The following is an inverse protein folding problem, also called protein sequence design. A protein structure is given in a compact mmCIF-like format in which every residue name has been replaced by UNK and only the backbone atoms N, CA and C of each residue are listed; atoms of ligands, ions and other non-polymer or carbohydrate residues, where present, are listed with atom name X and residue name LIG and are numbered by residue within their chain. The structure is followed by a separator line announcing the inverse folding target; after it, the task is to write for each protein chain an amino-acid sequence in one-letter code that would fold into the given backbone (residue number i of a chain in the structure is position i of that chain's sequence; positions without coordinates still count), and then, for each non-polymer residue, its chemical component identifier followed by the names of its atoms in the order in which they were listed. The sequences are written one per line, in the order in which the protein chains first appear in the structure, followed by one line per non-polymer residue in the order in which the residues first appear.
data_IF_501093832029
#
_entry.id   IF_501093832029
#
_cell.length_a   1.000
_cell.length_b   1.000
_cell.length_c   1.000
_cell.angle_alpha   90.00
_cell.angle_beta   90.00
_cell.angle_gamma   90.00
#
_symmetry.space_group_name_H-M   'P 1'
#
loop_
_entity.id
_entity.type
_entity.pdbx_description
1 polymer ?
#
# COMPACT_ATOMS: atom_id res chain seq x y z
N UNK A 1 54.50 -29.10 -21.79
CA UNK A 1 54.01 -28.25 -20.78
C UNK A 1 53.32 -27.00 -21.17
N UNK A 2 54.31 -26.07 -21.33
CA UNK A 2 53.62 -24.65 -21.57
C UNK A 2 52.16 -24.25 -22.24
N UNK A 3 52.02 -24.72 -23.41
CA UNK A 3 50.65 -24.78 -24.33
C UNK A 3 49.59 -24.93 -23.59
N UNK A 4 49.65 -26.13 -23.00
CA UNK A 4 48.45 -26.81 -22.37
C UNK A 4 48.38 -25.78 -21.01
N UNK A 5 49.33 -25.04 -20.17
CA UNK A 5 48.84 -24.08 -19.15
C UNK A 5 48.23 -23.15 -19.90
N UNK A 6 48.88 -22.19 -20.83
CA UNK A 6 48.48 -20.84 -22.02
C UNK A 6 46.72 -21.27 -21.68
N UNK A 7 46.39 -22.53 -22.65
CA UNK A 7 45.04 -22.68 -22.95
C UNK A 7 43.77 -22.59 -21.36
N UNK A 8 44.82 -23.49 -20.43
CA UNK A 8 43.96 -23.52 -19.34
C UNK A 8 43.57 -21.81 -18.43
N UNK A 9 44.55 -21.60 -18.29
CA UNK A 9 44.77 -19.59 -18.26
C UNK A 9 43.91 -18.87 -18.93
N UNK A 10 43.46 -18.95 -20.48
CA UNK A 10 42.72 -18.26 -21.34
C UNK A 10 41.68 -18.52 -21.21
N UNK A 11 40.67 -20.15 -20.82
CA UNK A 11 39.74 -20.42 -20.22
C UNK A 11 39.20 -19.48 -18.89
N UNK A 12 40.05 -19.97 -18.20
CA UNK A 12 39.73 -19.28 -17.23
C UNK A 12 39.23 -17.60 -16.88
N UNK A 13 40.21 -17.04 -17.80
CA UNK A 13 39.83 -15.67 -18.23
C UNK A 13 38.66 -15.48 -18.46
N UNK A 14 37.87 -16.74 -19.87
CA UNK A 14 37.11 -16.35 -20.23
C UNK A 14 35.99 -16.75 -19.59
N UNK A 15 35.85 -17.61 -18.80
CA UNK A 15 34.66 -18.20 -17.86
C UNK A 15 34.54 -17.12 -16.47
N UNK A 16 35.31 -16.60 -15.95
CA UNK A 16 35.79 -15.37 -15.19
C UNK A 16 35.04 -14.04 -15.57
N UNK A 17 35.04 -13.75 -17.11
CA UNK A 17 34.80 -12.53 -18.10
C UNK A 17 33.22 -12.72 -17.96
N UNK A 18 32.49 -13.95 -18.45
CA UNK A 18 31.49 -14.05 -18.55
C UNK A 18 30.76 -14.60 -17.36
N UNK A 19 31.05 -14.88 -16.48
CA UNK A 19 30.40 -14.98 -14.64
C UNK A 19 29.79 -13.34 -14.15
N UNK A 20 31.14 -12.51 -14.43
CA UNK A 20 31.31 -10.69 -13.98
C UNK A 20 30.18 -10.50 -15.11
N UNK A 21 29.83 -10.56 -16.26
CA UNK A 21 28.98 -10.19 -17.34
C UNK A 21 27.57 -10.62 -16.99
N UNK A 22 27.55 -11.64 -16.29
CA UNK A 22 26.13 -12.37 -15.95
C UNK A 22 25.53 -11.77 -14.99
N UNK A 23 26.47 -11.55 -13.83
CA UNK A 23 26.02 -10.70 -12.54
C UNK A 23 25.77 -9.28 -12.54
N UNK A 24 26.16 -8.89 -13.83
CA UNK A 24 26.45 -7.27 -13.96
C UNK A 24 24.84 -7.30 -14.82
N UNK A 25 24.73 -8.23 -15.65
CA UNK A 25 23.24 -8.01 -16.34
C UNK A 25 22.31 -8.60 -15.64
N UNK A 26 22.52 -9.42 -14.49
CA UNK A 26 21.43 -9.64 -13.41
C UNK A 26 20.94 -8.41 -12.86
N UNK A 27 21.85 -8.01 -12.60
CA UNK A 27 22.02 -6.39 -11.11
C UNK A 27 21.32 -5.01 -12.28
N UNK A 28 21.33 -5.50 -13.37
CA UNK A 28 21.10 -4.27 -14.16
C UNK A 28 19.24 -4.36 -14.55
N UNK A 29 19.16 -6.04 -14.34
CA UNK A 29 17.68 -6.55 -14.99
C UNK A 29 16.45 -6.37 -13.42
N UNK A 30 17.42 -6.64 -12.66
CA UNK A 30 16.71 -6.96 -11.20
C UNK A 30 15.64 -5.41 -11.28
N UNK A 31 15.64 -4.21 -11.15
CA UNK A 31 14.92 -3.21 -11.09
C UNK A 31 13.12 -3.40 -11.97
N UNK A 32 13.72 -4.06 -13.21
CA UNK A 32 12.35 -4.57 -13.81
C UNK A 32 11.78 -5.33 -14.19
N UNK A 33 12.32 -6.68 -13.18
CA UNK A 33 11.78 -7.60 -12.57
C UNK A 33 10.74 -7.55 -11.46
N UNK A 34 11.16 -6.22 -10.31
CA UNK A 34 11.00 -6.15 -8.71
C UNK A 34 9.67 -5.38 -9.08
N UNK A 35 9.17 -4.15 -9.85
CA UNK A 35 8.22 -3.26 -10.19
C UNK A 35 6.82 -3.89 -9.83
N UNK A 36 6.32 -4.99 -10.17
CA UNK A 36 4.77 -5.16 -10.32
C UNK A 36 4.09 -5.05 -8.69
N UNK A 37 4.78 -5.31 -7.85
CA UNK A 37 4.13 -6.20 -6.43
C UNK A 37 4.02 -4.50 -5.53
N UNK A 38 4.56 -3.12 -5.79
CA UNK A 38 4.55 -2.24 -4.91
C UNK A 38 2.72 -1.95 -4.73
N UNK A 39 1.90 -1.74 -5.78
CA UNK A 39 0.74 -1.04 -5.22
C UNK A 39 -0.09 -2.20 -5.18
N UNK A 40 0.00 -3.60 -5.17
CA UNK A 40 -0.68 -4.93 -4.75
C UNK A 40 -0.18 -4.81 -2.60
N UNK A 41 0.88 -4.59 -2.74
CA UNK A 41 1.03 -4.55 -1.50
C UNK A 41 0.98 -3.15 -0.49
N UNK A 42 0.69 -2.04 -1.29
CA UNK A 42 -0.01 -0.43 -0.87
C UNK A 42 -1.42 -1.01 -0.63
N UNK A 43 -1.89 -1.45 -1.65
CA UNK A 43 -3.60 -2.23 -1.32
C UNK A 43 -4.18 -2.34 0.03
N UNK A 44 -3.20 -3.79 -0.10
CA UNK A 44 -3.64 -4.57 1.21
C UNK A 44 -3.14 -4.08 2.24
N UNK A 45 -2.43 -2.80 2.34
CA UNK A 45 -1.93 -1.78 3.28
C UNK A 45 -3.39 -0.82 3.79
N UNK A 46 -4.06 -0.46 2.05
CA UNK A 46 -5.00 0.49 2.61
C UNK A 46 -5.94 0.31 3.13
N UNK A 47 -6.41 -1.59 2.91
CA UNK A 47 -7.43 -2.35 3.14
C UNK A 47 -6.98 -2.00 4.64
N UNK A 48 -5.86 -2.97 5.36
CA UNK A 48 -5.42 -3.02 6.86
C UNK A 48 -6.18 -1.64 7.45
N UNK A 49 -5.14 -0.48 6.99
CA UNK A 49 -5.25 1.27 7.44
C UNK A 49 -6.94 1.09 7.97
N UNK A 50 -7.67 1.36 6.13
CA UNK A 50 -9.46 1.67 6.94
C UNK A 50 -10.15 0.54 7.58
N UNK A 51 -9.44 -0.55 8.22
CA UNK A 51 -10.01 -1.69 9.30
C UNK A 51 -9.32 -1.00 10.65
N UNK A 52 -8.19 -0.59 10.98
CA UNK A 52 -7.87 0.21 11.57
C UNK A 52 -8.96 1.55 12.40
N UNK A 53 -9.00 2.04 11.31
CA UNK A 53 -9.92 3.66 11.25
C UNK A 53 -11.69 2.72 11.70
N UNK A 54 -11.54 1.60 11.57
CA UNK A 54 -13.33 1.24 12.17
C UNK A 54 -12.89 0.94 13.34
N UNK A 55 -11.92 0.21 13.64
CA UNK A 55 -11.68 -0.25 15.07
C UNK A 55 -11.67 0.95 15.83
N UNK A 56 -10.89 2.10 15.71
CA UNK A 56 -10.81 3.19 16.28
C UNK A 56 -12.07 3.64 16.76
N UNK A 57 -12.74 3.87 15.60
CA UNK A 57 -14.17 4.96 15.62
C UNK A 57 -14.99 4.27 16.23
N UNK A 58 -15.14 2.82 15.98
CA UNK A 58 -16.17 2.02 17.22
C UNK A 58 -15.67 2.52 18.64
N UNK A 59 -14.46 2.27 18.80
CA UNK A 59 -13.91 2.89 20.37
C UNK A 59 -14.03 4.17 20.75
N UNK A 60 -13.85 5.34 20.00
CA UNK A 60 -14.41 6.37 20.34
C UNK A 60 -15.88 6.39 20.51
N UNK A 61 -16.84 6.29 19.41
CA UNK A 61 -18.00 6.12 19.68
C UNK A 61 -18.65 5.83 21.34
N UNK A 62 -18.14 4.86 21.69
CA UNK A 62 -17.88 4.49 23.17
C UNK A 62 -18.22 5.28 24.44
N UNK A 63 -17.04 6.29 23.81
CA UNK A 63 -16.34 7.46 24.66
C UNK A 63 -16.85 8.90 24.28
N UNK A 64 -17.42 8.66 23.02
CA UNK A 64 -17.91 10.07 22.76
C UNK A 64 -19.24 10.48 22.65
N UNK A 65 -20.23 9.64 23.76
CA UNK A 65 -21.87 10.07 23.37
C UNK A 65 -22.25 9.89 22.65
N UNK A 66 -22.08 8.47 21.56
CA UNK A 66 -22.80 7.95 20.39
C UNK A 66 -22.11 9.03 19.15
N UNK A 67 -20.95 9.78 19.18
CA UNK A 67 -20.42 10.50 17.66
C UNK A 67 -19.13 9.64 17.51
N UNK A 68 -19.13 9.81 15.82
CA UNK A 68 -17.74 9.49 15.24
C UNK A 68 -16.68 10.45 15.41
N UNK A 69 -15.75 10.44 15.36
CA UNK A 69 -14.86 11.52 14.71
C UNK A 69 -14.04 11.52 13.49
N UNK A 70 -13.54 12.59 14.17
CA UNK A 70 -12.48 13.15 12.49
C UNK A 70 -11.19 12.33 12.57
N UNK A 71 -10.28 11.86 11.89
CA UNK A 71 -8.75 11.81 12.35
C UNK A 71 -8.17 12.70 13.36
N UNK A 72 -8.06 13.89 13.47
CA UNK A 72 -8.01 14.71 14.58
C UNK A 72 -8.32 14.04 15.83
N UNK A 73 -9.83 14.21 15.76
CA UNK A 73 -10.20 13.75 17.32
C UNK A 73 -9.64 12.33 17.51
N UNK A 74 -9.60 11.20 16.65
CA UNK A 74 -8.88 9.60 17.02
C UNK A 74 -7.82 9.54 17.10
N UNK A 75 -6.61 10.78 16.74
CA UNK A 75 -5.46 11.12 16.98
C UNK A 75 -5.20 11.83 18.49
N UNK A 76 -5.94 12.94 19.11
CA UNK A 76 -5.79 12.88 19.90
C UNK A 76 -6.84 12.03 21.36
N UNK A 77 -7.71 11.26 20.97
CA UNK A 77 -8.17 10.31 21.77
C UNK A 77 -6.85 8.86 21.98
N UNK A 78 -6.05 9.45 21.25
CA UNK A 78 -4.55 7.85 21.19
C UNK A 78 -4.85 6.99 20.54
N UNK A 79 -6.20 6.47 19.44
CA UNK A 79 -6.15 5.66 18.95
C UNK A 79 -5.88 5.18 17.62
N UNK A 80 -5.74 6.52 16.95
CA UNK A 80 -4.95 6.24 16.08
C UNK A 80 -3.59 6.94 15.73
N UNK A 81 -2.40 6.34 15.18
CA UNK A 81 -1.27 7.27 14.94
C UNK A 81 -1.10 8.93 14.00
N UNK A 82 0.01 9.76 13.85
CA UNK A 82 -0.26 10.65 13.37
C UNK A 82 0.06 10.70 12.14
N UNK A 83 0.78 9.55 11.67
CA UNK A 83 0.69 9.18 10.05
C UNK A 83 -0.57 9.00 9.19
N UNK A 84 -1.50 9.01 9.67
CA UNK A 84 -2.84 9.12 8.98
C UNK A 84 -3.27 10.43 8.89
N UNK A 85 -2.16 11.60 9.32
CA UNK A 85 -3.14 12.81 8.50
C UNK A 85 -1.86 12.96 7.15
N UNK A 86 -1.14 12.43 6.81
CA UNK A 86 -0.20 12.37 5.35
C UNK A 86 -0.42 11.42 4.72
N UNK A 87 0.52 10.67 4.54
CA UNK A 87 0.54 9.96 3.05
C UNK A 87 1.05 8.31 3.93
N UNK A 88 0.40 7.41 4.29
CA UNK A 88 0.37 6.21 4.81
C UNK A 88 0.37 4.60 3.30
N UNK A 89 1.56 4.06 3.57
CA UNK A 89 2.06 2.91 2.42
C UNK A 89 1.21 3.49 0.94
N UNK A 90 1.32 4.74 0.61
CA UNK A 90 0.94 5.50 -0.98
C UNK A 90 -0.12 5.74 -0.69
N UNK A 91 -0.73 5.99 0.55
CA UNK A 91 -2.23 6.20 -0.01
C UNK A 91 -2.53 7.72 1.22
N UNK A 92 -3.64 8.46 0.94
CA UNK A 92 -3.84 9.56 1.75
C UNK A 92 -5.32 8.75 2.23
N UNK A 93 -5.38 9.34 3.46
CA UNK A 93 -6.65 9.02 4.04
C UNK A 93 -7.47 10.14 4.89
N UNK A 94 -9.09 9.67 4.93
CA UNK A 94 -9.95 11.19 4.99
C UNK A 94 -11.07 10.53 5.83
N UNK A 95 -11.63 11.22 6.70
CA UNK A 95 -12.42 10.80 7.25
C UNK A 95 -13.61 11.48 7.23
N UNK A 96 -14.86 11.76 6.51
CA UNK A 96 -15.99 12.86 7.10
C UNK A 96 -17.06 11.79 7.89
N UNK A 97 -17.69 12.97 8.81
CA UNK A 97 -18.64 12.77 9.93
C UNK A 97 -19.68 13.50 9.35
N UNK A 98 -20.93 12.55 9.05
CA UNK A 98 -22.41 13.27 9.67
C UNK A 98 -22.90 12.71 10.94
N UNK A 99 -22.93 13.34 11.56
CA UNK A 99 -23.76 12.71 13.30
C UNK A 99 -23.56 11.83 13.53
N UNK A 100 -24.50 10.93 13.06
CA UNK A 100 -24.03 9.27 13.84
C UNK A 100 -23.83 8.06 12.71
N UNK A 101 -23.10 8.71 11.63
CA UNK A 101 -22.44 8.39 10.81
C UNK A 101 -20.95 9.34 10.17
N UNK A 102 -20.39 8.55 9.72
CA UNK A 102 -18.99 8.33 9.15
C UNK A 102 -18.18 7.65 7.56
N UNK A 103 -18.01 8.49 6.73
CA UNK A 103 -17.12 7.69 5.69
C UNK A 103 -15.40 7.95 5.80
N UNK A 104 -14.81 6.63 5.96
CA UNK A 104 -13.47 6.47 5.68
C UNK A 104 -13.01 6.59 4.91
N UNK A 105 -12.00 7.10 3.66
CA UNK A 105 -11.43 6.60 2.66
C UNK A 105 -10.10 6.51 2.84
N UNK A 106 -9.40 5.82 1.45
CA UNK A 106 -8.49 6.17 1.70
C UNK A 106 -7.61 6.12 -0.19
N UNK A 107 -7.31 6.65 -0.18
CA UNK A 107 -7.05 7.24 -1.94
C UNK A 107 -6.00 6.88 -2.61
N UNK A 108 -5.25 6.38 -3.01
CA UNK A 108 -4.21 6.19 -3.78
C UNK A 108 -3.19 7.85 -4.25
N UNK A 109 -2.12 8.49 -3.63
CA UNK A 109 -1.30 9.25 -4.51
C UNK A 109 -1.25 9.67 -5.80
N UNK A 110 -0.78 8.28 -6.33
CA UNK A 110 -0.32 8.15 -7.82
C UNK A 110 -1.03 6.85 -8.48
N UNK A 111 -1.04 6.74 -9.27
CA UNK A 111 -1.38 5.12 -9.74
C UNK A 111 -0.27 4.45 -10.20
N UNK A 112 0.83 4.69 -9.63
CA UNK A 112 1.94 4.06 -8.98
C UNK A 112 1.78 3.17 -7.74
N UNK A 113 0.90 4.01 -6.72
CA UNK A 113 1.20 3.81 -5.72
C UNK A 113 -0.32 2.76 -5.31
N UNK A 114 -1.36 3.03 -6.13
CA UNK A 114 -2.47 1.82 -5.85
C UNK A 114 -3.63 2.06 -7.15
N UNK A 115 -4.11 1.03 -7.49
CA UNK A 115 -5.05 0.74 -8.74
C UNK A 115 -6.33 1.47 -8.32
N UNK A 116 -6.52 1.34 -6.55
CA UNK A 116 -8.37 1.35 -6.33
C UNK A 116 -8.01 2.75 -5.46
N UNK A 117 -9.31 3.14 -5.10
CA UNK A 117 -9.87 3.65 -4.03
C UNK A 117 -10.36 3.19 -2.86
N UNK A 118 -10.29 3.20 -2.44
CA UNK A 118 -11.24 2.37 -1.38
C UNK A 118 -11.82 2.78 -0.09
N UNK A 119 -12.61 2.69 0.53
CA UNK A 119 -13.90 3.30 1.61
C UNK A 119 -14.38 2.01 2.48
N UNK A 120 -15.07 2.60 3.65
CA UNK A 120 -15.79 1.94 4.62
C UNK A 120 -16.87 3.01 5.62
N UNK A 121 -17.56 2.32 5.68
CA UNK A 121 -19.23 3.22 6.46
C UNK A 121 -19.35 2.17 7.86
N UNK A 122 -20.29 2.62 8.49
CA UNK A 122 -20.02 2.08 10.24
C UNK A 122 -20.41 0.67 10.25
N UNK A 123 -20.82 -0.10 9.27
CA UNK A 123 -20.68 -1.80 8.88
C UNK A 123 -19.43 -2.01 9.00
N UNK A 124 -18.45 -1.47 9.26
CA UNK A 124 -17.31 -1.60 8.63
C UNK A 124 -16.60 -2.92 7.53
N UNK A 125 -17.62 -2.34 6.62
CA UNK A 125 -17.26 -3.44 5.48
C UNK A 125 -16.60 -2.26 4.44
N UNK A 126 -15.36 -2.94 4.43
CA UNK A 126 -13.97 -2.41 3.45
C UNK A 126 -14.71 -2.43 1.69
N UNK A 127 -15.09 -1.84 0.91
CA UNK A 127 -15.45 -1.53 -0.04
C UNK A 127 -14.32 -0.56 -0.94
N UNK A 128 -14.11 -0.88 -2.80
CA UNK A 128 -13.75 -0.18 -3.40
C UNK A 128 -14.20 -0.13 -4.89
N UNK A 129 -13.42 1.35 -5.08
CA UNK A 129 -14.28 1.72 -6.63
C UNK A 129 -12.95 1.15 -8.17
N UNK A 130 -13.16 0.53 -8.84
CA UNK A 130 -12.92 0.72 -10.33
C UNK A 130 -12.54 1.94 -10.73
N UNK A 131 -12.47 3.05 -10.54
CA UNK A 131 -11.92 5.13 -10.65
C UNK A 131 -10.79 4.82 -9.85
N UNK A 132 -9.12 4.76 -10.35
CA UNK A 132 -8.10 4.71 -9.54
C UNK A 132 -7.71 5.80 -9.11
N UNK A 133 -8.64 7.10 -9.22
CA UNK A 133 -8.47 8.11 -8.49
C UNK A 133 -9.45 8.60 -7.48
N UNK A 134 -10.28 7.95 -7.08
CA UNK A 134 -11.13 8.52 -6.42
C UNK A 134 -11.22 7.27 -5.57
N UNK A 135 -11.71 7.70 -3.62
CA UNK A 135 -12.38 7.02 -3.22
C UNK A 135 -13.56 7.26 -3.15
N UNK A 136 -14.92 6.74 -3.93
CA UNK A 136 -16.13 6.82 -4.15
C UNK A 136 -16.78 7.55 -2.74
N UNK A 137 -17.00 8.34 -3.01
CA UNK A 137 -18.59 9.31 -2.17
C UNK A 137 -19.80 8.36 -2.24
N UNK A 138 -20.00 7.43 -1.89
CA UNK A 138 -21.37 6.60 -1.71
C UNK A 138 -21.00 4.92 -2.32
N UNK A 139 -22.01 4.57 -2.73
CA UNK A 139 -22.47 3.13 -2.58
C UNK A 139 -22.13 2.28 -3.72
N UNK A 140 -21.04 2.92 -4.77
CA UNK A 140 -20.62 2.72 -6.12
C UNK A 140 -19.45 1.60 -5.88
N UNK A 141 -19.42 0.39 -5.06
CA UNK A 141 -18.13 0.10 -4.78
C UNK A 141 -18.52 -1.57 -4.72
N UNK A 142 -17.33 -2.48 -4.29
CA UNK A 142 -17.39 -3.78 -4.19
C UNK A 142 -16.74 -4.15 -3.04
N UNK A 143 -17.29 -4.88 -2.21
CA UNK A 143 -16.73 -5.54 -1.33
C UNK A 143 -15.05 -6.21 -1.42
N UNK A 144 -13.95 -5.72 -0.81
CA UNK A 144 -12.89 -6.14 -1.01
C UNK A 144 -12.59 -7.89 -0.69
N UNK A 145 -13.76 -8.52 -0.37
CA UNK A 145 -14.05 -10.15 0.25
C UNK A 145 -14.60 -10.62 -0.59
N UNK A 146 -15.06 -10.07 -1.29
CA UNK A 146 -15.15 -11.24 -2.81
C UNK A 146 -14.37 -11.12 -3.70
#
# INVERSE_FOLDING_TARGET
MERALQLVVELLQVVVAATIGLVVLVMFLSPFIYRPHRPASNESAAVANLRTINTAQVTYLSSSRGSYGTIADLIAAGLLDETFTGTKAGYAYTIATSGRDYTAEATPISTNTGRFGYYSHPDAVVLYSTITSLAPAGQSGRSVLE
#
